data_IF_821969838658
#
_entry.id   IF_821969838658
#
_cell.length_a   1.000
_cell.length_b   1.000
_cell.length_c   1.000
_cell.angle_alpha   90.00
_cell.angle_beta   90.00
_cell.angle_gamma   90.00
#
_symmetry.space_group_name_H-M   'P 1'
#
loop_
_entity.id
_entity.type
_entity.pdbx_description
1 polymer ?
#
# COMPACT_ATOMS: atom_id res chain seq x y z
N UNK A 1 10.90 -15.50 -27.44
CA UNK A 1 10.94 -14.61 -26.39
C UNK A 1 10.87 -15.62 -25.24
N UNK A 2 12.10 -15.07 -24.41
CA UNK A 2 11.80 -16.14 -23.00
C UNK A 2 10.64 -15.50 -21.96
N UNK A 3 9.68 -16.25 -21.79
CA UNK A 3 8.53 -15.76 -21.29
C UNK A 3 8.48 -16.51 -19.73
N UNK A 4 8.33 -15.73 -18.52
CA UNK A 4 8.57 -15.86 -17.31
C UNK A 4 7.84 -15.90 -16.16
N UNK A 5 7.18 -16.47 -15.20
CA UNK A 5 6.09 -15.40 -14.11
C UNK A 5 6.91 -15.63 -12.94
N UNK A 6 6.60 -14.44 -12.04
CA UNK A 6 6.78 -14.03 -10.89
C UNK A 6 5.72 -14.10 -9.96
N UNK A 7 5.96 -14.78 -8.79
CA UNK A 7 4.69 -14.30 -7.36
C UNK A 7 4.83 -13.73 -6.84
N UNK A 8 3.75 -12.70 -6.37
CA UNK A 8 3.72 -11.83 -5.00
C UNK A 8 2.88 -11.16 -4.36
N UNK A 9 2.26 -11.23 -3.45
CA UNK A 9 1.30 -9.96 -2.95
C UNK A 9 1.05 -9.25 -3.66
N UNK A 10 -0.29 -8.55 -3.35
CA UNK A 10 -0.81 -7.54 -4.06
C UNK A 10 -1.30 -6.18 -3.13
N UNK A 11 0.16 -5.21 -3.64
CA UNK A 11 0.28 -4.16 -2.37
C UNK A 11 -0.66 -3.27 -1.63
N UNK A 12 -1.81 -3.30 -2.70
CA UNK A 12 -2.94 -1.95 -2.22
C UNK A 12 -3.73 -1.94 -1.62
N UNK A 13 -4.15 -3.30 -1.00
CA UNK A 13 -5.20 -3.70 0.20
C UNK A 13 -4.88 -4.74 1.42
N UNK A 14 -5.65 -4.84 2.34
CA UNK A 14 -5.27 -6.04 3.34
C UNK A 14 -5.86 -7.37 2.92
N UNK A 15 -6.51 -7.45 1.90
CA UNK A 15 -6.86 -8.60 0.88
C UNK A 15 -5.34 -9.57 0.16
N UNK A 16 -4.48 -8.54 0.49
CA UNK A 16 -3.27 -9.31 -0.16
C UNK A 16 -3.28 -10.36 -0.97
N UNK A 17 -4.26 -10.32 -2.10
CA UNK A 17 -4.14 -11.31 -3.01
C UNK A 17 -2.69 -11.69 -3.76
N UNK A 18 -2.71 -12.84 -4.46
CA UNK A 18 -1.78 -13.40 -5.06
C UNK A 18 -1.23 -13.00 -6.09
N UNK A 19 -0.45 -12.73 -6.82
CA UNK A 19 -0.32 -11.98 -8.11
C UNK A 19 0.49 -12.66 -9.02
N UNK A 20 0.10 -13.62 -10.05
CA UNK A 20 1.34 -13.66 -10.86
C UNK A 20 1.49 -12.70 -11.84
N UNK A 21 2.65 -12.22 -11.83
CA UNK A 21 3.58 -11.28 -13.04
C UNK A 21 4.28 -12.03 -14.01
N UNK A 22 3.59 -11.59 -15.26
CA UNK A 22 4.23 -12.07 -16.30
C UNK A 22 5.16 -11.46 -16.92
N UNK A 23 6.07 -12.45 -17.38
CA UNK A 23 6.96 -11.19 -18.14
C UNK A 23 7.40 -11.40 -19.42
N UNK A 24 7.65 -10.90 -20.58
CA UNK A 24 8.35 -10.94 -21.73
C UNK A 24 9.47 -10.24 -21.67
N UNK A 25 10.87 -11.39 -21.91
CA UNK A 25 12.44 -10.86 -21.35
C UNK A 25 12.18 -9.73 -20.05
N UNK A 26 12.34 -9.06 -19.57
CA UNK A 26 12.84 -7.84 -18.61
C UNK A 26 11.15 -7.12 -18.13
N UNK A 27 10.07 -7.25 -19.67
CA UNK A 27 9.11 -6.48 -19.91
C UNK A 27 7.98 -7.07 -19.02
N UNK A 28 6.65 -6.71 -17.65
CA UNK A 28 6.07 -6.99 -17.44
C UNK A 28 4.71 -6.88 -18.84
N UNK A 29 4.53 -7.73 -18.76
CA UNK A 29 3.25 -7.92 -19.99
C UNK A 29 2.05 -7.77 -19.39
N UNK A 30 1.60 -8.52 -18.28
CA UNK A 30 0.02 -9.05 -17.80
C UNK A 30 0.48 -8.90 -16.40
N UNK A 31 -0.71 -9.15 -15.54
CA UNK A 31 -0.76 -9.46 -14.20
C UNK A 31 -2.21 -10.36 -14.12
N UNK A 32 -2.07 -11.66 -13.45
CA UNK A 32 -3.29 -12.39 -13.39
C UNK A 32 -3.19 -12.50 -11.81
N UNK A 33 -4.18 -13.15 -10.88
CA UNK A 33 -4.31 -13.60 -9.93
C UNK A 33 -3.61 -14.75 -10.03
N UNK A 34 -3.38 -15.09 -8.91
CA UNK A 34 -2.06 -16.78 -8.33
C UNK A 34 -3.07 -17.57 -8.02
N UNK A 35 -3.59 -18.74 -9.40
CA UNK A 35 -4.55 -19.71 -8.65
C UNK A 35 -3.94 -20.64 -7.56
N UNK A 36 -2.68 -20.94 -7.13
CA UNK A 36 -2.03 -21.62 -5.96
C UNK A 36 -2.27 -20.98 -4.45
N UNK A 37 -2.48 -19.26 -4.84
CA UNK A 37 -2.49 -18.58 -3.34
C UNK A 37 -3.52 -19.09 -2.93
N UNK A 38 -3.34 -19.41 -1.85
CA UNK A 38 -4.41 -20.27 -0.40
C UNK A 38 -5.66 -19.33 -0.39
N UNK A 39 -5.27 -18.45 -0.32
CA UNK A 39 -6.02 -16.99 0.56
C UNK A 39 -7.36 -16.70 -0.90
N UNK A 40 -6.79 -15.86 -1.90
CA UNK A 40 -7.32 -15.33 -3.33
C UNK A 40 -7.84 -16.02 -4.32
N UNK A 41 -7.51 -17.68 -3.87
CA UNK A 41 -7.44 -18.93 -4.92
C UNK A 41 -7.76 -18.22 -6.07
N UNK A 42 -6.66 -17.29 -7.35
CA UNK A 42 -6.96 -16.76 -8.80
C UNK A 42 -7.60 -15.41 -8.35
N UNK A 43 -8.20 -15.28 -7.66
CA UNK A 43 -9.31 -13.97 -7.60
C UNK A 43 -8.06 -12.75 -7.34
N UNK A 44 -8.51 -11.95 -8.70
CA UNK A 44 -8.02 -10.41 -8.37
C UNK A 44 -8.64 -9.78 -8.94
N UNK A 45 -9.25 -8.33 -7.76
CA UNK A 45 -9.95 -7.16 -8.33
C UNK A 45 -9.08 -6.22 -9.20
N UNK A 46 -10.14 -5.52 -10.00
CA UNK A 46 -9.90 -4.23 -10.71
C UNK A 46 -8.64 -3.62 -10.98
N UNK A 47 -8.77 -3.31 -9.47
CA UNK A 47 -7.48 -2.30 -8.93
C UNK A 47 -6.04 -3.08 -9.36
N UNK A 48 -5.94 -4.28 -8.81
CA UNK A 48 -4.87 -5.62 -9.27
C UNK A 48 -4.38 -5.74 -10.53
N UNK A 49 -5.65 -5.85 -11.49
CA UNK A 49 -5.38 -5.62 -12.95
C UNK A 49 -4.45 -4.35 -13.39
N UNK A 50 -4.94 -3.15 -13.28
CA UNK A 50 -4.37 -1.98 -13.19
C UNK A 50 -3.24 -1.70 -12.97
N UNK A 51 -2.77 -2.28 -11.82
CA UNK A 51 -1.23 -2.41 -11.54
C UNK A 51 -0.12 -2.18 -12.93
N UNK A 52 -0.84 -2.81 -14.01
CA UNK A 52 0.27 -2.84 -14.92
C UNK A 52 0.04 -1.41 -15.94
N UNK A 53 -1.10 -1.09 -15.94
CA UNK A 53 -1.46 0.08 -16.63
C UNK A 53 -0.76 1.21 -16.16
N UNK A 54 -0.56 1.46 -14.79
CA UNK A 54 0.33 2.26 -13.73
C UNK A 54 1.76 2.11 -13.80
N UNK A 55 2.01 1.05 -14.36
CA UNK A 55 3.61 0.53 -14.00
C UNK A 55 4.07 0.88 -15.67
N UNK A 56 3.05 0.98 -16.82
CA UNK A 56 3.65 1.06 -18.27
C UNK A 56 3.32 3.18 -18.57
N UNK A 57 2.81 3.66 -17.85
CA UNK A 57 2.22 5.01 -17.84
C UNK A 57 3.50 6.07 -17.84
N UNK A 58 3.62 6.54 -18.94
CA UNK A 58 4.65 7.13 -19.59
C UNK A 58 4.44 8.29 -18.53
N UNK A 59 3.60 8.88 -18.20
CA UNK A 59 3.38 10.24 -17.05
C UNK A 59 3.86 10.37 -15.59
N UNK A 60 4.11 8.48 -15.34
CA UNK A 60 4.88 8.63 -14.38
C UNK A 60 6.18 8.65 -13.66
N UNK A 61 6.42 9.22 -12.84
CA UNK A 61 7.85 9.55 -12.58
C UNK A 61 8.36 8.45 -11.92
N UNK A 62 9.84 8.33 -13.04
CA UNK A 62 11.09 7.35 -13.02
C UNK A 62 11.88 7.71 -11.80
N UNK A 63 12.32 9.26 -11.84
CA UNK A 63 13.09 9.61 -11.56
C UNK A 63 12.83 11.07 -10.31
N UNK A 64 13.71 11.19 -9.43
CA UNK A 64 13.63 12.49 -8.97
C UNK A 64 13.00 13.91 -9.49
N UNK A 65 12.27 14.43 -9.08
CA UNK A 65 12.44 15.78 -9.94
C UNK A 65 13.08 17.00 -9.00
N UNK A 66 13.34 18.22 -9.59
CA UNK A 66 12.87 19.27 -7.98
C UNK A 66 12.71 20.60 -8.92
N UNK A 67 11.63 20.88 -8.77
CA UNK A 67 11.16 22.13 -8.96
C UNK A 67 12.34 23.89 -9.08
N UNK A 68 12.35 24.29 -9.74
CA UNK A 68 13.29 25.16 -9.96
C UNK A 68 12.50 26.59 -10.92
N UNK A 69 12.09 27.43 -10.28
CA UNK A 69 11.09 28.65 -11.11
C UNK A 69 10.03 27.57 -11.33
N UNK A 70 9.64 27.73 -12.43
CA UNK A 70 8.36 27.19 -12.81
C UNK A 70 8.76 25.73 -14.11
N UNK A 71 9.77 25.70 -13.95
CA UNK A 71 10.37 24.17 -14.39
C UNK A 71 11.10 23.45 -13.55
N UNK A 72 10.31 22.05 -14.03
CA UNK A 72 10.82 20.43 -13.63
C UNK A 72 12.51 20.00 -14.15
N UNK A 73 13.03 19.68 -13.31
CA UNK A 73 14.71 19.25 -13.06
C UNK A 73 14.45 18.10 -13.06
N UNK A 74 15.27 16.94 -13.44
CA UNK A 74 15.52 15.65 -12.92
C UNK A 74 16.70 15.73 -12.32
N UNK A 75 16.94 15.22 -11.08
CA UNK A 75 18.24 15.39 -10.34
C UNK A 75 18.58 13.64 -10.15
N UNK A 76 20.02 13.60 -9.51
CA UNK A 76 20.31 11.89 -8.89
C UNK A 76 19.26 12.15 -7.74
N UNK A 77 19.55 10.38 -7.06
CA UNK A 77 18.37 9.72 -5.97
C UNK A 77 19.63 10.83 -4.98
N UNK A 78 20.78 10.65 -5.16
CA UNK A 78 22.10 11.29 -3.97
C UNK A 78 21.17 12.76 -3.73
N UNK A 79 21.71 13.61 -5.12
CA UNK A 79 21.00 15.03 -4.81
C UNK A 79 19.71 15.01 -4.03
N UNK A 80 18.59 14.32 -4.56
CA UNK A 80 16.90 14.02 -3.83
C UNK A 80 16.96 14.00 -2.13
N UNK A 81 18.14 12.93 -1.74
CA UNK A 81 18.25 12.89 -0.48
C UNK A 81 18.85 13.60 0.18
N UNK A 82 20.38 14.38 -0.27
CA UNK A 82 20.58 15.41 0.58
C UNK A 82 19.80 16.74 0.33
N UNK A 83 18.84 17.17 -0.42
CA UNK A 83 17.74 18.38 -0.38
C UNK A 83 17.27 17.80 0.70
N UNK A 84 16.42 16.93 0.41
CA UNK A 84 14.78 16.56 1.44
C UNK A 84 15.44 16.61 2.89
N UNK A 85 16.51 15.74 3.36
CA UNK A 85 17.54 15.69 4.50
C UNK A 85 17.79 17.34 5.16
N UNK A 86 18.57 18.38 4.29
CA UNK A 86 18.69 19.58 4.51
C UNK A 86 17.66 20.46 4.77
N UNK A 87 16.78 20.19 3.83
CA UNK A 87 15.28 21.37 3.90
C UNK A 87 14.95 21.14 4.70
N UNK A 88 14.32 19.61 5.62
CA UNK A 88 13.71 19.07 7.07
C UNK A 88 14.54 19.54 8.01
N UNK A 89 15.77 19.21 8.09
CA UNK A 89 17.02 19.97 8.98
C UNK A 89 16.40 21.10 9.67
N UNK A 90 16.50 22.23 8.62
CA UNK A 90 16.65 23.64 8.53
C UNK A 90 15.18 24.19 9.09
N UNK A 91 14.03 23.85 8.54
CA UNK A 91 12.74 23.76 8.98
C UNK A 91 12.69 23.52 10.22
N UNK A 92 13.09 22.11 10.75
CA UNK A 92 12.59 21.94 12.25
C UNK A 92 13.77 22.72 13.04
N UNK A 93 15.05 23.09 12.84
CA UNK A 93 15.80 24.41 13.46
C UNK A 93 15.11 25.95 13.42
N UNK A 94 14.42 26.16 12.42
CA UNK A 94 14.22 27.28 12.39
C UNK A 94 12.46 27.19 13.17
N UNK A 95 11.60 26.06 12.95
CA UNK A 95 10.15 26.25 13.29
C UNK A 95 10.18 24.99 14.94
N UNK A 96 10.55 24.48 14.83
CA UNK A 96 10.75 23.37 15.67
C UNK A 96 10.61 22.23 15.23
N UNK A 97 10.63 20.47 16.61
CA UNK A 97 10.11 20.01 15.69
C UNK A 97 9.17 19.31 14.95
N UNK A 98 7.75 20.03 15.54
CA UNK A 98 6.13 19.61 15.52
C UNK A 98 6.07 20.55 13.90
N UNK A 99 7.06 21.04 13.27
CA UNK A 99 6.97 22.12 11.92
C UNK A 99 6.44 20.84 10.72
N UNK A 100 7.30 19.92 10.83
CA UNK A 100 6.92 18.70 10.14
C UNK A 100 5.79 17.63 10.00
N UNK A 101 4.96 17.52 9.36
CA UNK A 101 3.67 16.88 9.53
C UNK A 101 3.93 15.37 8.27
N UNK A 102 3.75 14.46 8.66
CA UNK A 102 3.67 12.85 8.09
C UNK A 102 1.68 12.47 7.61
N UNK A 103 1.52 12.30 6.50
CA UNK A 103 0.61 11.54 6.30
C UNK A 103 0.88 10.33 5.70
N UNK A 104 0.30 9.20 5.95
CA UNK A 104 0.84 8.18 5.67
C UNK A 104 -0.67 7.39 5.13
N UNK A 105 -0.29 6.53 4.17
CA UNK A 105 -1.32 6.40 2.90
C UNK A 105 -1.41 4.92 3.25
N UNK A 106 -2.19 3.92 2.63
CA UNK A 106 -2.12 2.37 3.46
C UNK A 106 -1.13 1.52 2.62
N UNK A 107 -0.71 2.08 1.58
CA UNK A 107 0.40 1.09 0.80
C UNK A 107 1.94 1.09 1.93
N UNK A 108 1.78 1.82 3.28
CA UNK A 108 2.94 1.77 3.88
C UNK A 108 2.83 0.41 4.91
N UNK A 109 1.85 0.02 4.69
CA UNK A 109 1.41 -1.06 5.83
C UNK A 109 1.15 -2.70 5.11
N UNK A 110 1.81 -2.38 3.79
CA UNK A 110 1.37 -3.75 2.66
C UNK A 110 2.67 -3.74 2.27
N UNK A 111 3.51 -2.88 2.32
CA UNK A 111 4.85 -2.90 1.71
C UNK A 111 6.42 -2.81 2.55
N UNK A 112 6.71 -4.14 2.59
CA UNK A 112 8.01 -4.95 3.58
C UNK A 112 8.88 -3.37 3.52
N UNK A 113 9.47 -3.19 2.91
CA UNK A 113 10.23 -1.45 2.54
C UNK A 113 9.68 -0.53 3.92
N UNK A 114 8.71 -0.28 3.43
CA UNK A 114 8.15 0.84 3.90
C UNK A 114 7.50 0.57 5.62
N UNK A 115 6.93 -0.71 6.07
CA UNK A 115 7.09 -1.12 7.36
C UNK A 115 8.48 -1.28 8.10
N UNK A 116 9.06 -1.77 7.21
CA UNK A 116 10.82 -1.64 8.02
C UNK A 116 11.61 -1.02 8.04
N UNK A 117 11.54 0.27 7.16
CA UNK A 117 11.87 1.55 7.98
C UNK A 117 11.18 2.99 7.81
N UNK A 118 10.06 2.95 7.58
CA UNK A 118 9.15 4.04 8.30
C UNK A 118 9.47 4.36 9.88
N UNK A 119 8.96 3.39 10.61
CA UNK A 119 9.47 3.66 11.95
C UNK A 119 10.89 4.55 12.37
N UNK A 120 11.70 3.70 11.63
CA UNK A 120 12.83 4.86 12.12
C UNK A 120 12.42 6.49 11.19
N UNK A 121 12.54 6.06 10.36
CA UNK A 121 12.18 7.79 9.43
C UNK A 121 11.72 9.03 10.86
N UNK A 122 10.10 8.32 11.14
CA UNK A 122 9.25 8.79 12.07
C UNK A 122 10.05 9.06 13.20
N UNK A 123 10.80 8.36 13.80
CA UNK A 123 11.48 8.52 14.95
C UNK A 123 12.98 9.96 15.15
N UNK A 124 13.56 9.77 13.80
CA UNK A 124 14.42 10.91 13.24
C UNK A 124 13.38 12.52 13.02
N UNK A 125 12.21 12.35 12.62
CA UNK A 125 12.07 13.46 12.33
C UNK A 125 11.37 14.24 13.45
N UNK A 126 10.92 13.32 14.36
CA UNK A 126 10.53 13.94 16.37
C UNK A 126 9.55 14.28 15.76
N UNK A 127 8.36 14.39 15.24
CA UNK A 127 6.91 15.18 14.73
C UNK A 127 6.27 14.09 15.83
N UNK A 128 5.48 15.12 16.43
CA UNK A 128 3.97 14.45 16.88
C UNK A 128 2.78 14.59 16.02
N UNK A 129 3.35 15.01 14.86
CA UNK A 129 2.11 15.35 13.81
C UNK A 129 2.00 14.10 12.96
N UNK A 130 1.76 13.12 12.86
CA UNK A 130 1.67 12.04 12.60
C UNK A 130 0.33 11.14 12.05
N UNK A 131 -0.29 11.70 11.04
CA UNK A 131 -1.65 11.43 10.52
C UNK A 131 -1.89 10.30 9.58
N UNK A 132 -3.09 9.38 9.21
CA UNK A 132 -3.42 8.27 8.29
C UNK A 132 -4.79 8.52 8.71
N UNK A 133 -5.54 7.97 7.58
CA UNK A 133 -7.26 7.17 7.90
C UNK A 133 -7.30 6.74 8.57
N UNK A 134 -6.41 5.86 9.23
CA UNK A 134 -6.86 4.59 10.52
C UNK A 134 -7.42 4.89 11.36
N UNK A 135 -7.79 6.46 11.77
CA UNK A 135 -8.74 6.82 12.72
C UNK A 135 -10.22 6.46 12.26
N UNK A 136 -10.86 7.02 10.92
CA UNK A 136 -11.73 6.83 10.58
C UNK A 136 -12.34 5.32 9.51
N UNK A 137 -10.88 5.03 9.51
CA UNK A 137 -11.13 3.50 8.48
C UNK A 137 -10.98 2.35 8.92
N UNK A 138 -9.69 2.35 10.21
CA UNK A 138 -9.33 0.68 10.44
C UNK A 138 -9.83 1.19 12.05
N UNK A 139 -9.45 2.07 12.75
CA UNK A 139 -9.70 2.38 14.21
C UNK A 139 -10.83 1.78 14.75
N UNK A 140 -12.19 1.65 14.83
CA UNK A 140 -12.94 1.39 15.21
C UNK A 140 -12.83 -0.06 14.93
N UNK A 141 -12.62 -0.61 13.95
CA UNK A 141 -12.57 -2.01 13.53
C UNK A 141 -11.51 -2.92 14.56
N UNK A 142 -10.50 -2.30 14.83
CA UNK A 142 -9.29 -2.29 15.28
C UNK A 142 -9.70 -2.12 17.68
N UNK A 143 -10.72 -1.91 17.59
CA UNK A 143 -11.09 -1.32 18.97
C UNK A 143 -12.16 -2.70 19.16
N UNK A 144 -12.68 -3.15 18.41
CA UNK A 144 -13.95 -3.74 18.05
C UNK A 144 -12.94 -5.28 18.78
N UNK A 145 -11.86 -5.43 17.15
CA UNK A 145 -10.93 -6.67 17.58
C UNK A 145 -10.43 -6.74 18.91
N UNK A 146 -9.95 -5.96 19.41
CA UNK A 146 -9.15 -5.52 20.76
C UNK A 146 -9.88 -6.19 22.27
N UNK A 147 -11.61 -5.99 22.26
CA UNK A 147 -12.44 -6.42 22.83
C UNK A 147 -12.99 -7.69 22.62
N UNK A 148 -13.48 -7.81 21.77
CA UNK A 148 -13.67 -9.53 21.43
C UNK A 148 -12.90 -10.25 21.45
N UNK A 149 -11.33 -10.13 20.56
CA UNK A 149 -10.33 -11.21 20.50
C UNK A 149 -9.25 -10.93 21.35
N UNK A 150 -9.09 -10.02 22.50
CA UNK A 150 -7.67 -9.42 22.96
C UNK A 150 -6.94 -8.70 22.42
N UNK A 151 -6.69 -8.78 21.10
CA UNK A 151 -6.02 -7.77 20.43
C UNK A 151 -6.02 -7.51 18.99
N UNK A 152 -6.09 -6.26 18.71
CA UNK A 152 -6.22 -5.21 17.83
C UNK A 152 -6.43 -6.05 16.43
N UNK A 153 -4.90 -6.51 16.08
CA UNK A 153 -4.43 -6.94 14.80
C UNK A 153 -5.39 -8.90 14.60
N UNK A 154 -6.33 -9.65 15.69
CA UNK A 154 -6.97 -10.56 15.40
C UNK A 154 -7.78 -10.02 14.40
N UNK A 155 -7.97 -10.13 13.23
CA UNK A 155 -8.69 -9.59 12.10
C UNK A 155 -9.93 -10.98 11.91
N UNK A 156 -11.06 -10.72 11.93
CA UNK A 156 -11.88 -12.36 11.66
C UNK A 156 -11.71 -11.37 9.85
N UNK A 157 -11.61 -13.47 9.71
CA UNK A 157 -12.00 -13.57 7.90
C UNK A 157 -13.09 -14.02 7.81
N UNK A 158 -14.44 -13.43 6.71
CA UNK A 158 -15.55 -14.08 6.91
C UNK A 158 -15.52 -14.96 6.14
N UNK A 159 -16.14 -16.66 6.93
CA UNK A 159 -16.29 -17.93 6.10
C UNK A 159 -17.06 -18.26 5.02
N UNK A 160 -16.80 -17.37 4.12
CA UNK A 160 -18.20 -17.72 3.17
C UNK A 160 -18.33 -19.09 2.15
N UNK A 161 -17.45 -19.27 2.35
CA UNK A 161 -17.53 -20.89 1.59
C UNK A 161 -18.33 -21.57 2.44
N UNK A 162 -18.51 -21.79 3.82
CA UNK A 162 -19.29 -22.76 4.87
C UNK A 162 -20.13 -21.98 6.02
N UNK A 163 -20.79 -20.95 5.48
CA UNK A 163 -21.98 -20.59 5.82
C UNK A 163 -23.68 -20.76 5.43
N UNK A 164 -24.51 -20.79 6.16
CA UNK A 164 -25.46 -20.92 5.21
C UNK A 164 -26.44 -20.01 5.63
N UNK A 165 -25.87 -18.97 6.05
CA UNK A 165 -26.97 -17.52 6.67
C UNK A 165 -25.65 -15.97 6.73
N UNK A 166 -25.33 -15.56 5.62
CA UNK A 166 -24.90 -14.49 5.32
C UNK A 166 -25.44 -12.74 5.89
N UNK A 167 -25.10 -12.12 6.84
CA UNK A 167 -26.02 -11.10 7.00
C UNK A 167 -24.60 -10.04 6.58
N UNK A 168 -25.17 -9.16 5.57
CA UNK A 168 -23.96 -7.95 5.35
C UNK A 168 -24.90 -6.47 4.99
N UNK A 169 -24.08 -5.90 6.18
CA UNK A 169 -24.56 -4.77 6.17
C UNK A 169 -23.42 -3.49 5.71
N UNK A 170 -24.19 -2.54 4.82
CA UNK A 170 -23.46 -1.32 4.28
C UNK A 170 -22.30 -1.82 3.31
N UNK A 171 -22.10 -3.15 3.10
CA UNK A 171 -20.46 -3.33 2.03
C UNK A 171 -21.37 -3.91 1.01
N UNK A 172 -20.00 -3.50 -0.39
CA UNK A 172 -20.52 -4.25 -1.22
C UNK A 172 -19.19 -5.29 -1.52
N UNK A 173 -18.72 -5.76 -1.13
CA UNK A 173 -17.48 -6.52 -1.89
C UNK A 173 -17.46 -6.65 -3.29
N UNK A 174 -18.21 -7.35 -4.11
CA UNK A 174 -18.47 -7.00 -5.83
C UNK A 174 -17.49 -5.89 -6.12
N UNK A 175 -18.55 -4.05 -5.52
CA UNK A 175 -17.79 -3.40 -6.28
C UNK A 175 -16.40 -2.91 -5.17
N UNK A 176 -16.16 -2.86 -3.99
CA UNK A 176 -14.98 -2.38 -3.60
C UNK A 176 -13.80 -3.76 -3.35
N UNK A 177 -13.99 -4.99 -3.55
CA UNK A 177 -13.22 -6.28 -3.46
C UNK A 177 -12.61 -6.02 -1.99
N UNK A 178 -13.30 -5.22 -0.90
CA UNK A 178 -12.14 -4.89 0.20
C UNK A 178 -12.34 -5.83 1.29
N UNK A 179 -11.23 -5.94 2.05
CA UNK A 179 -11.17 -5.85 3.14
C UNK A 179 -11.77 -7.51 3.69
N UNK A 180 -10.01 -8.25 3.41
CA UNK A 180 -10.18 -9.73 3.66
C UNK A 180 -11.33 -10.93 3.24
N UNK A 181 -12.08 -10.27 2.11
CA UNK A 181 -13.52 -11.21 1.48
C UNK A 181 -12.97 -10.62 -0.22
N UNK A 182 -11.92 -11.82 -0.06
CA UNK A 182 -11.66 -11.97 -1.46
C UNK A 182 -13.02 -12.91 -1.94
N UNK A 183 -13.31 -12.92 -3.16
CA UNK A 183 -14.62 -13.64 -3.64
C UNK A 183 -13.81 -14.29 -4.93
N UNK A 184 -13.57 -15.55 -4.74
CA UNK A 184 -12.50 -16.17 -6.04
C UNK A 184 -13.82 -16.53 -6.67
N UNK A 185 -14.88 -16.23 -6.77
CA UNK A 185 -16.01 -16.90 -7.91
C UNK A 185 -17.27 -16.31 -7.40
#
# INVERSE_FOLDING_TARGET
MTRSSKFRACPLCEAICGLELQFEAEKLVAIRGDDADPFSRGHICPKGNAILDLESDTDRLRRPMRRVGDQWQEISWDDAFALAGEELANIQKEYGANSIASYLGNPNVHHFGHIAYLPSLLKIIRSQNVFSASSVDQWPHQLVNAQMYGHQFLLPVPDIDHTDYFLMLGANPIASNGSLMTVPD
#
